data_IF_243304092329
#
_entry.id   IF_243304092329
#
_cell.length_a   1.000
_cell.length_b   1.000
_cell.length_c   1.000
_cell.angle_alpha   90.00
_cell.angle_beta   90.00
_cell.angle_gamma   90.00
#
_symmetry.space_group_name_H-M   'P 1'
#
loop_
_entity.id
_entity.type
_entity.pdbx_description
1 polymer ?
#
# COMPACT_ATOMS: atom_id res chain seq x y z
N UNK A 1 -2.17 15.10 29.10
CA UNK A 1 -0.91 14.32 28.90
C UNK A 1 -0.58 13.14 30.55
N UNK A 2 -0.60 12.11 31.19
CA UNK A 2 -0.32 11.69 31.84
C UNK A 2 0.67 10.91 31.46
N UNK A 3 1.89 11.03 31.93
CA UNK A 3 3.10 10.20 31.52
C UNK A 3 4.42 9.88 32.76
N UNK A 4 4.24 8.32 32.49
CA UNK A 4 5.17 7.94 33.18
C UNK A 4 6.88 8.26 32.58
N UNK A 5 8.13 8.22 33.79
CA UNK A 5 8.99 8.49 33.46
C UNK A 5 10.06 7.75 34.26
N UNK A 6 11.02 6.58 33.28
CA UNK A 6 11.64 5.74 34.31
C UNK A 6 13.32 5.76 33.41
N UNK A 7 13.66 6.15 34.46
CA UNK A 7 15.42 6.15 33.99
C UNK A 7 15.82 4.84 34.46
N UNK A 8 16.72 4.39 33.32
CA UNK A 8 17.23 3.15 33.93
C UNK A 8 18.80 3.42 33.98
N UNK A 9 19.21 2.07 34.40
CA UNK A 9 20.84 2.39 35.03
C UNK A 9 22.00 2.58 34.20
N UNK A 10 21.19 1.71 32.31
CA UNK A 10 22.31 2.28 31.73
C UNK A 10 22.29 3.77 31.13
N UNK A 11 21.10 4.80 31.67
CA UNK A 11 21.17 6.24 31.27
C UNK A 11 19.96 6.49 30.62
N UNK A 12 19.12 4.86 29.70
CA UNK A 12 18.17 5.72 28.83
C UNK A 12 16.79 5.88 29.83
N UNK A 13 16.03 6.63 29.02
CA UNK A 13 14.29 6.86 29.52
C UNK A 13 13.38 6.25 28.87
N UNK A 14 12.84 5.35 29.65
CA UNK A 14 11.21 5.06 29.12
C UNK A 14 10.60 6.25 29.48
N UNK A 15 9.64 6.57 28.41
CA UNK A 15 8.28 7.25 28.75
C UNK A 15 7.42 6.42 28.29
N UNK A 16 6.25 6.45 29.06
CA UNK A 16 4.99 5.91 28.77
C UNK A 16 3.67 6.35 29.24
N UNK A 17 2.60 6.32 28.12
CA UNK A 17 1.53 6.65 29.20
C UNK A 17 0.92 6.20 30.15
N UNK A 18 0.71 6.43 31.39
CA UNK A 18 0.02 5.76 32.29
C UNK A 18 -1.67 5.28 32.52
N UNK A 19 -2.50 6.38 31.48
CA UNK A 19 -3.64 5.72 30.70
C UNK A 19 -3.60 4.39 29.81
N UNK A 20 -4.54 3.15 30.95
CA UNK A 20 -4.35 2.20 29.91
C UNK A 20 -5.26 2.27 28.44
N UNK A 21 -4.45 1.66 27.67
CA UNK A 21 -4.75 0.99 26.30
C UNK A 21 -6.55 0.52 26.13
N UNK A 22 -7.28 1.85 25.30
CA UNK A 22 -8.94 1.36 25.48
C UNK A 22 -8.86 -0.04 24.71
N UNK A 23 -10.09 -0.39 25.06
CA UNK A 23 -10.48 -1.31 23.44
C UNK A 23 -10.04 -0.86 21.77
N UNK A 24 -9.35 -1.48 21.25
CA UNK A 24 -8.45 -1.76 19.81
C UNK A 24 -9.32 -2.64 19.05
N UNK A 25 -9.06 -2.17 17.81
CA UNK A 25 -9.48 -3.33 16.28
C UNK A 25 -8.44 -4.46 16.71
N UNK A 26 -8.56 -5.57 16.27
CA UNK A 26 -7.03 -6.25 15.98
C UNK A 26 -6.22 -6.30 15.23
N UNK A 27 -7.55 -6.14 13.90
CA UNK A 27 -6.48 -5.18 12.91
C UNK A 27 -7.56 -4.14 11.85
N UNK A 28 -6.44 -3.48 10.76
CA UNK A 28 -7.16 -2.10 10.10
C UNK A 28 -8.05 -2.49 9.12
N UNK A 29 -8.59 -3.51 8.84
CA UNK A 29 -9.84 -4.08 7.94
C UNK A 29 -11.09 -4.25 8.91
N UNK A 30 -10.89 -4.29 10.22
CA UNK A 30 -12.21 -4.40 10.98
C UNK A 30 -13.24 -3.19 11.02
N UNK A 31 -12.70 -1.51 10.84
CA UNK A 31 -13.18 -0.41 10.87
C UNK A 31 -13.70 -0.48 9.29
N UNK A 32 -13.34 -0.98 8.26
CA UNK A 32 -13.97 -0.95 7.04
C UNK A 32 -15.14 -2.21 6.77
N UNK A 33 -15.16 -3.08 7.67
CA UNK A 33 -15.84 -4.05 7.44
C UNK A 33 -17.20 -3.94 8.31
N UNK A 34 -17.05 -2.86 9.61
CA UNK A 34 -18.43 -2.19 10.17
C UNK A 34 -18.75 -1.66 9.36
N UNK A 35 -18.28 -0.48 8.75
CA UNK A 35 -18.36 0.64 7.50
C UNK A 35 -19.71 0.54 6.96
N UNK A 36 -18.66 -1.10 6.05
CA UNK A 36 -19.41 -1.30 5.29
C UNK A 36 -20.88 -2.03 5.27
N UNK A 37 -21.38 -2.54 6.31
CA UNK A 37 -22.09 -3.06 6.93
C UNK A 37 -23.49 -2.46 7.84
N UNK A 38 -22.58 -1.17 8.04
CA UNK A 38 -23.80 -0.12 8.71
C UNK A 38 -24.14 0.71 8.24
N UNK A 39 -23.41 1.32 7.23
CA UNK A 39 -23.31 2.09 6.23
C UNK A 39 -22.75 1.92 4.95
N UNK A 40 -23.12 1.23 3.98
CA UNK A 40 -22.94 0.45 2.96
C UNK A 40 -22.79 1.37 1.86
N UNK A 41 -23.57 2.70 1.83
CA UNK A 41 -23.89 3.51 0.45
C UNK A 41 -22.97 4.77 1.02
N UNK A 42 -21.79 5.14 1.60
CA UNK A 42 -21.90 5.96 2.23
C UNK A 42 -20.21 5.99 1.56
N UNK A 43 -20.43 7.41 0.96
CA UNK A 43 -18.69 7.50 0.27
C UNK A 43 -17.07 7.62 0.67
N UNK A 44 -16.87 6.28 1.07
CA UNK A 44 -15.33 6.22 1.31
C UNK A 44 -14.15 6.73 0.89
N UNK A 45 -14.09 6.48 -0.46
CA UNK A 45 -12.65 6.95 -1.26
C UNK A 45 -13.25 7.92 -2.34
N UNK A 46 -12.69 9.11 -2.66
CA UNK A 46 -13.32 9.65 -3.75
C UNK A 46 -11.95 10.65 -4.42
N UNK A 47 -11.57 10.36 -5.75
CA UNK A 47 -10.50 11.09 -6.61
C UNK A 47 -11.06 11.18 -7.55
N UNK A 48 -10.58 12.81 -8.22
CA UNK A 48 -10.36 13.06 -9.64
C UNK A 48 -9.94 12.54 -10.10
N UNK A 49 -10.91 12.54 -11.56
CA UNK A 49 -10.20 11.66 -12.93
C UNK A 49 -9.68 12.93 -13.64
N UNK A 50 -8.80 12.23 -15.31
CA UNK A 50 -8.49 13.27 -15.62
C UNK A 50 -9.44 14.32 -16.45
N UNK A 51 -10.73 14.01 -16.47
CA UNK A 51 -11.91 14.45 -17.07
C UNK A 51 -11.89 15.77 -15.57
N UNK A 52 -11.56 15.92 -14.60
CA UNK A 52 -11.80 16.52 -13.44
C UNK A 52 -13.04 16.32 -12.80
N UNK A 53 -13.83 15.10 -13.26
CA UNK A 53 -15.06 14.08 -12.47
C UNK A 53 -14.26 14.08 -11.47
N UNK A 54 -15.57 13.79 -9.88
CA UNK A 54 -15.37 12.60 -8.97
C UNK A 54 -15.84 11.12 -9.65
N UNK A 55 -14.82 10.20 -9.46
CA UNK A 55 -14.81 8.89 -9.04
C UNK A 55 -14.83 8.46 -7.75
N UNK A 56 -16.26 8.30 -7.34
CA UNK A 56 -16.28 7.81 -5.71
C UNK A 56 -16.38 6.50 -5.64
N UNK A 57 -16.22 6.19 -4.61
CA UNK A 57 -16.40 4.85 -3.90
C UNK A 57 -16.69 4.33 -2.50
N UNK A 58 -17.85 3.63 -2.56
CA UNK A 58 -18.40 3.50 -1.79
C UNK A 58 -17.87 2.32 -0.53
N UNK A 59 -18.44 2.52 0.91
CA UNK A 59 -17.84 1.81 1.90
C UNK A 59 -18.26 -0.65 1.73
N UNK A 60 -19.56 -0.40 0.84
CA UNK A 60 -19.59 -1.61 0.65
C UNK A 60 -18.76 -2.01 -1.13
N UNK A 61 -18.55 -0.70 -1.48
CA UNK A 61 -17.66 -1.50 -2.66
C UNK A 61 -16.10 -1.39 -2.39
N UNK A 62 -15.70 -0.42 -1.53
CA UNK A 62 -14.47 -0.83 -1.29
C UNK A 62 -14.04 -2.13 -0.37
N UNK A 63 -15.10 -2.51 0.11
CA UNK A 63 -14.76 -3.84 1.18
C UNK A 63 -14.97 -5.26 -0.15
N UNK A 64 -16.13 -5.13 -1.23
CA UNK A 64 -16.03 -6.14 -2.01
C UNK A 64 -14.83 -6.20 -2.67
N UNK A 65 -13.81 -4.75 -3.23
CA UNK A 65 -12.83 -5.15 -3.89
C UNK A 65 -11.89 -5.70 -3.16
N UNK A 66 -11.34 -4.98 -1.81
CA UNK A 66 -10.63 -5.01 -0.67
C UNK A 66 -10.41 -6.93 -0.96
N UNK A 67 -11.64 -7.50 -1.06
CA UNK A 67 -11.55 -8.89 -0.77
C UNK A 67 -11.07 -9.64 -2.10
N UNK A 68 -11.76 -9.00 -3.23
CA UNK A 68 -11.07 -9.53 -4.53
C UNK A 68 -9.63 -9.77 -4.81
N UNK A 69 -9.29 -8.37 -4.33
CA UNK A 69 -7.51 -8.03 -4.24
C UNK A 69 -7.02 -8.76 -3.57
N UNK A 70 -7.26 -8.62 -1.99
CA UNK A 70 -6.59 -10.15 -1.46
C UNK A 70 -6.48 -11.57 -1.41
N UNK A 71 -7.68 -11.85 -1.85
CA UNK A 71 -7.78 -12.85 -2.63
C UNK A 71 -6.57 -13.43 -4.18
N UNK A 72 -6.94 -12.48 -5.13
CA UNK A 72 -6.09 -12.23 -5.82
C UNK A 72 -3.89 -12.29 -5.30
N UNK A 73 -4.15 -11.45 -4.05
CA UNK A 73 -2.49 -11.39 -4.20
C UNK A 73 -1.63 -12.76 -2.96
N UNK A 74 -3.47 -13.54 -2.61
CA UNK A 74 -2.57 -14.82 -1.87
C UNK A 74 -2.33 -15.61 -2.86
N UNK A 75 -3.49 -16.21 -3.80
CA UNK A 75 -2.83 -16.95 -5.19
C UNK A 75 -1.66 -16.75 -6.08
N UNK A 76 -1.13 -15.30 -5.81
CA UNK A 76 0.17 -14.94 -6.14
C UNK A 76 1.47 -15.42 -5.13
N UNK A 77 1.01 -15.70 -4.56
CA UNK A 77 2.26 -16.67 -2.91
C UNK A 77 2.43 -15.18 -2.66
N UNK A 78 2.06 -13.85 -2.56
CA UNK A 78 2.50 -12.94 -1.78
C UNK A 78 2.15 -13.11 0.25
N UNK A 79 3.32 -12.90 1.13
CA UNK A 79 3.21 -13.55 2.18
C UNK A 79 3.93 -12.21 2.79
N UNK A 80 4.73 -12.42 4.05
CA UNK A 80 5.11 -11.86 4.88
C UNK A 80 6.76 -11.47 4.38
N UNK A 81 7.27 -12.88 4.22
CA UNK A 81 8.82 -12.47 3.08
C UNK A 81 8.74 -12.02 1.80
N UNK A 82 7.36 -12.10 1.41
CA UNK A 82 6.87 -12.04 -0.23
C UNK A 82 6.20 -10.19 -0.11
N UNK A 83 6.39 -9.37 0.36
CA UNK A 83 5.66 -8.00 0.88
C UNK A 83 5.54 -7.32 -0.51
N UNK A 84 4.45 -6.38 -0.41
CA UNK A 84 4.13 -5.21 -1.61
C UNK A 84 5.29 -3.92 -1.42
N UNK A 85 5.54 -3.64 -3.02
CA UNK A 85 6.38 -2.50 -2.80
C UNK A 85 5.21 -1.49 -3.77
N UNK A 86 4.82 0.07 -3.02
CA UNK A 86 4.29 0.63 -3.85
C UNK A 86 4.77 2.04 -4.04
N UNK A 87 4.63 2.27 -5.46
CA UNK A 87 6.24 2.80 -6.18
C UNK A 87 4.92 4.32 -6.89
N UNK A 88 4.17 4.35 -6.06
CA UNK A 88 3.02 5.50 -6.67
C UNK A 88 2.46 6.68 -5.62
N UNK A 89 2.06 8.16 -5.77
CA UNK A 89 1.26 8.71 -5.11
C UNK A 89 0.02 8.35 -4.48
N UNK A 90 -0.72 9.13 -3.74
CA UNK A 90 -2.47 8.39 -3.38
C UNK A 90 -3.03 8.31 -4.39
N UNK A 91 -3.74 7.34 -4.69
CA UNK A 91 -5.21 6.80 -5.30
C UNK A 91 -6.19 6.05 -4.57
N UNK A 92 -7.35 5.89 -5.49
CA UNK A 92 -8.00 4.86 -5.05
C UNK A 92 -7.17 3.12 -5.10
N UNK A 93 -6.57 2.80 -5.85
CA UNK A 93 -6.03 1.55 -6.23
C UNK A 93 -5.13 1.72 -5.43
N UNK A 94 -4.15 2.39 -4.71
CA UNK A 94 -3.25 2.48 -3.92
C UNK A 94 -3.94 2.06 -2.75
N UNK A 95 -4.85 2.99 -2.48
CA UNK A 95 -5.66 2.78 -1.41
C UNK A 95 -6.09 1.00 -1.11
N UNK A 96 -6.86 1.42 -1.97
CA UNK A 96 -7.20 -0.74 -2.05
C UNK A 96 -6.19 -1.41 -1.87
N UNK A 97 -5.55 -1.44 -2.94
CA UNK A 97 -4.35 -2.25 -2.39
C UNK A 97 -3.49 -2.31 -0.77
N UNK A 98 -3.36 -1.63 -0.71
CA UNK A 98 -3.14 -1.65 0.91
C UNK A 98 -3.64 -2.23 1.79
N UNK A 99 -5.19 -1.62 1.81
CA UNK A 99 -6.32 -2.46 2.48
C UNK A 99 -6.47 -3.88 2.31
N UNK A 100 -6.37 -4.25 1.10
CA UNK A 100 -6.21 -5.99 0.79
C UNK A 100 -5.49 -6.36 1.09
N UNK A 101 -4.02 -5.65 1.34
CA UNK A 101 -2.41 -6.48 1.89
C UNK A 101 -3.04 -6.12 3.32
N UNK A 102 -3.27 -5.47 4.12
CA UNK A 102 -3.47 -5.75 5.26
C UNK A 102 -4.63 -6.58 5.91
N UNK A 103 -6.06 -6.58 5.08
CA UNK A 103 -6.29 -7.95 5.25
C UNK A 103 -6.43 -9.14 4.93
N UNK A 104 -5.30 -9.49 4.48
CA UNK A 104 -5.00 -10.63 4.41
C UNK A 104 -3.64 -10.96 4.86
N UNK A 105 -2.96 -10.21 5.84
CA UNK A 105 -2.28 -10.15 6.74
C UNK A 105 -0.57 -9.66 5.69
N UNK A 106 -0.62 -9.37 4.70
CA UNK A 106 0.60 -9.58 3.67
C UNK A 106 1.01 -7.62 4.06
N UNK A 107 2.23 -7.95 4.42
CA UNK A 107 3.04 -6.44 4.50
C UNK A 107 2.85 -5.54 3.06
N UNK A 108 3.00 -4.00 3.23
CA UNK A 108 2.87 -3.53 2.14
C UNK A 108 4.10 -2.27 2.60
N UNK A 109 4.85 -1.56 1.37
CA UNK A 109 5.99 -0.25 1.80
C UNK A 109 5.28 0.76 0.51
N UNK A 110 4.73 1.80 0.96
CA UNK A 110 4.59 2.82 0.10
C UNK A 110 5.82 3.53 0.04
N UNK A 111 6.24 3.36 -0.60
CA UNK A 111 7.28 4.34 -1.31
C UNK A 111 7.20 5.83 -1.56
N UNK A 112 8.03 7.10 -1.19
CA UNK A 112 8.21 8.36 -1.90
C UNK A 112 7.98 8.71 -3.43
N UNK A 113 7.12 9.00 -4.03
CA UNK A 113 7.17 8.77 -4.92
C UNK A 113 8.73 9.97 -5.84
N UNK A 114 8.97 10.83 -4.92
CA UNK A 114 10.28 11.98 -5.17
C UNK A 114 11.66 11.00 -5.66
N UNK A 115 11.65 9.60 -5.08
CA UNK A 115 12.93 8.43 -5.45
C UNK A 115 12.61 7.86 -6.49
N UNK A 116 11.68 8.09 -7.32
CA UNK A 116 11.29 7.51 -8.25
C UNK A 116 11.26 8.58 -9.82
N UNK A 117 10.42 10.10 -9.12
CA UNK A 117 10.04 10.86 -9.91
C UNK A 117 11.35 12.36 -9.80
N UNK A 118 12.42 12.02 -9.31
CA UNK A 118 13.13 13.00 -8.66
C UNK A 118 14.57 13.06 -8.97
N UNK A 119 14.94 11.92 -8.76
CA UNK A 119 16.04 10.71 -8.28
C UNK A 119 16.49 10.47 -9.97
N UNK A 120 17.86 11.06 -10.18
CA UNK A 120 18.39 10.55 -11.42
C UNK A 120 19.29 9.20 -11.17
N UNK A 121 19.55 8.65 -10.39
CA UNK A 121 20.66 7.40 -9.78
C UNK A 121 19.71 6.44 -9.55
N UNK A 122 18.03 6.68 -8.46
CA UNK A 122 16.93 5.62 -8.37
C UNK A 122 18.09 5.39 -6.77
N UNK A 123 19.11 5.70 -6.22
CA UNK A 123 19.82 5.07 -5.57
C UNK A 123 19.02 4.14 -4.05
N UNK A 124 18.19 5.47 -2.91
CA UNK A 124 17.33 4.71 -2.22
C UNK A 124 16.20 4.13 -2.63
N UNK A 125 15.71 4.03 -4.01
CA UNK A 125 14.29 3.08 -4.53
C UNK A 125 15.22 1.83 -4.33
N UNK A 126 16.20 1.75 -5.45
CA UNK A 126 17.57 0.02 -5.33
C UNK A 126 17.30 -0.18 -3.76
N UNK A 127 17.93 0.35 -3.05
CA UNK A 127 18.07 -0.28 -1.81
C UNK A 127 17.06 -0.30 -1.18
N UNK A 128 15.94 0.16 -1.32
CA UNK A 128 14.32 -0.25 -0.42
C UNK A 128 14.43 -1.25 -1.38
N UNK A 129 13.87 -1.65 -2.82
CA UNK A 129 13.78 -3.27 -3.11
C UNK A 129 14.68 -4.02 -2.80
N UNK A 130 15.89 -4.06 -2.92
CA UNK A 130 16.68 -5.17 -2.41
C UNK A 130 16.67 -5.32 -0.93
N UNK A 131 16.57 -4.35 0.05
CA UNK A 131 16.01 -4.57 1.40
C UNK A 131 14.72 -5.51 1.54
N UNK A 132 13.84 -4.94 0.76
CA UNK A 132 12.28 -5.81 0.98
C UNK A 132 12.15 -6.96 0.38
N UNK A 133 12.95 -7.04 -0.51
CA UNK A 133 12.61 -8.22 -1.61
C UNK A 133 11.09 -8.74 -1.75
N UNK A 134 10.27 -7.70 -2.54
CA UNK A 134 9.19 -7.44 -2.90
C UNK A 134 8.54 -8.67 -3.89
N UNK A 135 7.52 -9.28 -3.60
CA UNK A 135 7.01 -10.95 -4.50
C UNK A 135 6.00 -9.36 -5.44
N UNK A 136 5.77 -8.20 -5.17
CA UNK A 136 5.11 -7.33 -6.48
C UNK A 136 5.58 -5.92 -6.24
N UNK A 137 5.76 -5.34 -7.24
CA UNK A 137 5.73 -3.99 -7.06
C UNK A 137 4.25 -3.22 -8.09
N UNK A 138 3.60 -2.14 -7.61
CA UNK A 138 2.84 -1.45 -7.78
C UNK A 138 3.17 -0.11 -8.27
N UNK A 139 2.59 0.46 -9.29
CA UNK A 139 3.10 1.81 -9.76
C UNK A 139 1.49 2.10 -10.45
N UNK A 140 1.06 3.80 -9.89
CA UNK A 140 -0.17 4.64 -10.65
C UNK A 140 -0.48 4.35 -12.21
N UNK A 141 1.00 4.83 -12.78
CA UNK A 141 1.44 4.57 -14.20
C UNK A 141 2.23 4.20 -14.28
N UNK A 142 2.82 3.36 -15.43
CA UNK A 142 3.71 2.71 -15.81
C UNK A 142 4.53 3.14 -17.10
N UNK A 143 4.19 4.47 -17.54
CA UNK A 143 5.35 5.31 -18.32
C UNK A 143 5.82 6.60 -17.25
N UNK A 144 5.30 6.90 -16.27
CA UNK A 144 5.34 8.17 -15.42
C UNK A 144 6.80 7.51 -14.60
N UNK A 145 6.66 6.41 -14.14
CA UNK A 145 7.57 5.76 -13.30
C UNK A 145 8.47 4.61 -14.01
N UNK A 146 8.54 4.71 -15.33
CA UNK A 146 8.64 3.64 -16.01
C UNK A 146 10.23 3.30 -15.71
N UNK A 147 11.31 4.81 -15.58
CA UNK A 147 12.64 4.29 -15.89
C UNK A 147 13.30 4.07 -14.86
N UNK A 148 12.27 4.11 -13.60
CA UNK A 148 12.47 4.07 -12.00
C UNK A 148 11.94 2.67 -12.08
N UNK A 149 11.60 2.36 -12.54
CA UNK A 149 11.32 0.61 -12.18
C UNK A 149 12.21 0.03 -13.05
N UNK A 150 12.67 0.46 -14.30
CA UNK A 150 13.69 -0.63 -15.10
C UNK A 150 15.22 -0.58 -14.17
N UNK A 151 15.03 0.48 -13.71
CA UNK A 151 16.13 0.66 -13.01
C UNK A 151 16.70 -0.16 -11.18
N UNK A 152 15.71 -0.52 -11.18
CA UNK A 152 15.39 -0.64 -9.69
C UNK A 152 14.80 -2.17 -9.61
N UNK A 153 13.95 -2.43 -10.38
CA UNK A 153 12.82 -3.81 -9.90
C UNK A 153 13.12 -4.84 -10.84
N UNK A 154 13.64 -5.65 -10.49
CA UNK A 154 14.75 -7.02 -10.98
C UNK A 154 12.78 -7.55 -12.03
N UNK A 155 13.25 -8.48 -13.43
CA UNK A 155 12.56 -9.03 -14.01
C UNK A 155 11.82 -10.13 -13.43
N UNK A 156 12.14 -10.69 -12.65
CA UNK A 156 11.16 -11.72 -12.01
C UNK A 156 10.07 -11.30 -10.40
N UNK A 157 10.16 -10.09 -10.88
CA UNK A 157 9.29 -9.27 -9.88
C UNK A 157 7.83 -8.83 -10.65
N UNK A 158 6.92 -9.35 -10.03
CA UNK A 158 5.75 -8.97 -10.82
C UNK A 158 5.22 -7.30 -10.62
N UNK A 159 5.33 -6.75 -11.65
CA UNK A 159 4.96 -5.35 -11.76
C UNK A 159 3.48 -5.39 -12.04
N UNK A 160 2.97 -4.23 -11.24
CA UNK A 160 1.37 -4.16 -11.35
C UNK A 160 1.22 -2.30 -11.71
N UNK A 161 0.34 -1.99 -12.81
CA UNK A 161 0.14 -0.65 -13.13
C UNK A 161 -1.21 -0.31 -13.33
N UNK A 162 -2.23 0.86 -12.51
CA UNK A 162 -2.94 1.15 -13.64
C UNK A 162 -3.30 1.48 -14.54
N UNK A 163 -2.46 2.14 -15.01
CA UNK A 163 -2.14 2.77 -16.70
C UNK A 163 -1.05 2.73 -17.23
N UNK A 164 -0.83 2.69 -18.51
CA UNK A 164 0.24 2.96 -19.30
C UNK A 164 1.01 1.48 -19.02
N UNK A 165 0.88 0.41 -19.30
CA UNK A 165 1.78 -0.73 -19.03
C UNK A 165 3.04 -0.32 -19.86
N UNK A 166 4.37 -1.05 -19.36
CA UNK A 166 5.30 -1.18 -20.01
C UNK A 166 5.76 -1.75 -21.29
N UNK A 167 6.14 -1.33 -22.56
CA UNK A 167 6.11 -1.83 -23.80
C UNK A 167 6.80 -3.31 -23.49
N UNK A 168 8.28 -3.21 -22.86
CA UNK A 168 8.55 -4.29 -23.43
C UNK A 168 9.15 -5.31 -22.02
N UNK A 169 8.49 -5.21 -21.21
CA UNK A 169 8.47 -5.81 -19.79
C UNK A 169 6.70 -6.27 -19.33
N UNK A 170 6.42 -7.34 -19.26
CA UNK A 170 5.41 -8.22 -18.90
C UNK A 170 4.91 -7.64 -17.18
N UNK A 171 3.78 -6.63 -17.72
CA UNK A 171 3.21 -5.81 -16.61
C UNK A 171 1.70 -6.24 -16.46
N UNK A 172 1.13 -6.44 -15.44
CA UNK A 172 -0.49 -6.58 -15.13
C UNK A 172 -0.96 -5.49 -14.91
N UNK A 173 -2.49 -5.39 -15.88
CA UNK A 173 -2.73 -4.21 -15.00
C UNK A 173 -3.87 -4.21 -13.80
N UNK A 174 -4.09 -3.16 -12.75
CA UNK A 174 -4.65 -3.24 -11.77
C UNK A 174 -5.98 -3.92 -11.43
N UNK A 175 -7.02 -3.84 -13.17
CA UNK A 175 -7.93 -4.26 -12.97
C UNK A 175 -8.32 -5.74 -13.51
N UNK A 176 -6.95 -6.45 -13.39
CA UNK A 176 -7.13 -8.11 -13.43
C UNK A 176 -6.98 -8.77 -11.91
N UNK A 177 -6.55 -7.80 -10.84
CA UNK A 177 -6.24 -8.34 -9.24
C UNK A 177 -7.42 -8.35 -9.13
#
# INVERSE_FOLDING_TARGET
LDVAVERRANGELLISNRDPLGTFHGNLSEPLQHWARTTPDQVFLAQRDAQDQWRRLTYAQALDQVKRIGAALLRRGLSADRPIVIVSGNSIEHALLALAAMHVGIPYAPVSPAYSLMSSDFGKLRMIIELLTPGMVFAADGLMFGKALYATVPDEIELVVTQSPLGDRPTTLFSEL
#
